data_IF_165109634938
#
_entry.id   IF_165109634938
#
_cell.length_a   1.000
_cell.length_b   1.000
_cell.length_c   1.000
_cell.angle_alpha   90.00
_cell.angle_beta   90.00
_cell.angle_gamma   90.00
#
_symmetry.space_group_name_H-M   'P 1'
#
loop_
_entity.id
_entity.type
_entity.pdbx_description
1 polymer ?
#
# COMPACT_ATOMS: atom_id res chain seq x y z
N UNK A 1 -23.73 8.66 -12.18
CA UNK A 1 -23.01 9.69 -12.77
C UNK A 1 -23.34 11.12 -12.25
N UNK A 2 -22.58 11.70 -12.27
CA UNK A 2 -23.25 13.70 -11.85
C UNK A 2 -23.47 13.68 -13.51
N UNK A 3 -24.59 15.03 -13.27
CA UNK A 3 -25.13 15.81 -14.20
C UNK A 3 -24.77 17.41 -14.15
N UNK A 4 -25.43 18.15 -14.71
CA UNK A 4 -24.87 19.35 -15.06
C UNK A 4 -25.75 19.92 -13.63
N UNK A 5 -26.76 19.70 -13.62
CA UNK A 5 -27.65 19.77 -12.19
C UNK A 5 -27.18 19.58 -10.92
N UNK A 6 -26.91 18.44 -10.77
CA UNK A 6 -25.92 17.87 -9.66
C UNK A 6 -24.89 18.82 -9.19
N UNK A 7 -24.43 19.42 -10.20
CA UNK A 7 -22.80 20.13 -10.13
C UNK A 7 -23.38 21.54 -9.91
N UNK A 8 -24.03 22.21 -10.78
CA UNK A 8 -24.41 23.25 -10.85
C UNK A 8 -25.29 23.58 -9.27
N UNK A 9 -25.93 23.15 -8.34
CA UNK A 9 -26.18 23.28 -7.28
C UNK A 9 -24.68 23.87 -6.44
N UNK A 10 -23.33 23.81 -6.42
CA UNK A 10 -22.27 24.51 -6.50
C UNK A 10 -21.94 25.81 -6.88
N UNK A 11 -21.59 26.69 -6.33
CA UNK A 11 -20.97 27.78 -7.11
C UNK A 11 -20.02 27.86 -8.24
N UNK A 12 -19.06 27.03 -7.65
CA UNK A 12 -17.61 26.46 -7.67
C UNK A 12 -17.95 26.32 -9.59
N UNK A 13 -18.99 25.24 -10.11
CA UNK A 13 -19.05 24.50 -10.78
C UNK A 13 -19.73 25.27 -11.89
N UNK A 14 -20.53 26.66 -11.36
CA UNK A 14 -21.53 27.59 -12.52
C UNK A 14 -20.35 27.91 -13.84
N UNK A 15 -19.17 27.89 -13.98
CA UNK A 15 -18.37 28.31 -14.93
C UNK A 15 -17.38 27.39 -15.45
N UNK A 16 -17.73 26.12 -15.33
CA UNK A 16 -16.70 25.02 -15.52
C UNK A 16 -17.71 24.04 -16.62
N UNK A 17 -16.98 23.95 -17.57
CA UNK A 17 -17.08 23.18 -18.81
C UNK A 17 -18.01 21.54 -18.33
N UNK A 18 -19.17 21.23 -18.47
CA UNK A 18 -19.30 19.94 -17.72
C UNK A 18 -18.20 18.59 -18.41
N UNK A 19 -17.97 19.05 -19.76
CA UNK A 19 -17.38 17.99 -20.34
C UNK A 19 -16.71 17.60 -20.32
N UNK A 20 -15.52 18.65 -19.63
CA UNK A 20 -13.92 18.64 -18.57
C UNK A 20 -13.69 18.38 -17.31
N UNK A 21 -15.44 18.18 -16.79
CA UNK A 21 -15.42 18.51 -15.38
C UNK A 21 -15.57 17.02 -14.83
N UNK A 22 -16.12 15.98 -15.86
CA UNK A 22 -16.07 14.49 -15.74
C UNK A 22 -14.84 13.84 -15.70
N UNK A 23 -14.40 12.44 -15.08
CA UNK A 23 -13.58 11.65 -15.34
C UNK A 23 -14.62 10.51 -16.67
N UNK A 24 -13.39 10.42 -17.79
CA UNK A 24 -14.12 9.84 -18.78
C UNK A 24 -14.43 8.04 -18.72
N UNK A 25 -13.93 7.62 -17.92
CA UNK A 25 -13.99 6.08 -17.29
C UNK A 25 -15.68 5.94 -16.04
N UNK A 26 -15.07 6.74 -15.41
CA UNK A 26 -16.11 6.98 -14.14
C UNK A 26 -17.15 7.52 -14.05
N UNK A 27 -17.10 8.81 -14.85
CA UNK A 27 -18.59 9.74 -14.52
C UNK A 27 -19.01 10.35 -13.26
N UNK A 28 -17.62 10.09 -12.26
CA UNK A 28 -17.12 11.00 -11.26
C UNK A 28 -16.46 12.08 -11.22
N UNK A 29 -16.33 13.25 -10.71
CA UNK A 29 -15.19 14.47 -11.48
C UNK A 29 -13.65 14.14 -11.14
N UNK A 30 -13.15 14.39 -12.17
CA UNK A 30 -11.90 14.76 -12.95
C UNK A 30 -10.73 15.21 -11.59
N UNK A 31 -9.48 14.69 -11.99
CA UNK A 31 -8.93 14.87 -11.03
C UNK A 31 -8.76 16.52 -10.55
N UNK A 32 -8.25 17.28 -11.44
CA UNK A 32 -8.80 18.27 -11.74
C UNK A 32 -9.78 19.35 -11.00
N UNK A 33 -11.26 18.49 -11.06
CA UNK A 33 -12.43 19.50 -10.35
C UNK A 33 -12.06 18.96 -9.19
N UNK A 34 -12.05 17.69 -9.04
CA UNK A 34 -12.22 17.58 -7.31
C UNK A 34 -11.05 18.36 -6.44
N UNK A 35 -10.08 18.50 -7.15
CA UNK A 35 -8.59 18.80 -6.32
C UNK A 35 -9.10 20.72 -6.42
N UNK A 36 -9.46 21.05 -7.17
CA UNK A 36 -9.84 22.58 -7.52
C UNK A 36 -10.86 22.81 -6.54
N UNK A 37 -12.15 22.00 -6.52
CA UNK A 37 -13.29 22.44 -6.10
C UNK A 37 -12.80 22.00 -4.06
N UNK A 38 -11.71 21.05 -3.75
CA UNK A 38 -11.37 21.23 -2.14
C UNK A 38 -10.48 22.44 -2.07
N UNK A 39 -9.81 22.86 -2.67
CA UNK A 39 -8.97 24.23 -2.87
C UNK A 39 -10.02 25.21 -3.02
N UNK A 40 -11.22 25.27 -3.19
CA UNK A 40 -12.34 26.06 -3.46
C UNK A 40 -13.22 26.44 -1.88
N UNK A 41 -13.40 25.26 -1.40
CA UNK A 41 -14.22 25.39 -0.05
C UNK A 41 -12.67 25.51 0.88
N UNK A 42 -11.45 25.35 1.22
CA UNK A 42 -10.93 25.73 2.34
C UNK A 42 -10.94 27.65 1.78
N UNK A 43 -10.45 27.89 0.78
CA UNK A 43 -10.27 29.23 0.50
C UNK A 43 -11.37 30.21 1.37
N UNK A 44 -12.59 29.61 1.11
CA UNK A 44 -13.69 29.77 1.40
C UNK A 44 -14.26 30.06 2.76
N UNK A 45 -13.23 28.92 3.48
CA UNK A 45 -13.92 28.21 4.81
C UNK A 45 -15.09 27.46 5.02
N UNK A 46 -15.00 26.75 4.33
CA UNK A 46 -16.26 26.19 4.32
C UNK A 46 -15.82 24.78 4.81
N UNK A 47 -16.56 24.31 6.05
CA UNK A 47 -16.36 23.22 7.00
C UNK A 47 -16.56 21.60 6.06
N UNK A 48 -15.83 21.16 5.88
CA UNK A 48 -15.72 19.50 4.94
C UNK A 48 -15.59 18.38 5.81
N UNK A 49 -15.46 17.20 5.40
CA UNK A 49 -14.42 16.20 5.40
C UNK A 49 -13.86 15.68 3.75
N UNK A 50 -12.34 15.42 3.76
CA UNK A 50 -12.11 15.37 3.02
C UNK A 50 -11.04 13.43 3.10
N UNK A 51 -11.74 12.91 2.20
CA UNK A 51 -11.21 10.97 2.31
C UNK A 51 -10.58 11.16 0.86
N UNK A 52 -9.10 10.06 0.98
CA UNK A 52 -8.85 9.30 -0.18
C UNK A 52 -8.69 7.88 0.35
N UNK A 53 -9.62 7.39 -0.84
CA UNK A 53 -9.87 6.39 -0.85
C UNK A 53 -8.93 5.68 -2.38
N UNK A 54 -8.36 4.82 -2.10
CA UNK A 54 -7.36 3.61 -2.54
C UNK A 54 -8.25 2.03 -2.60
N UNK A 55 -8.39 1.17 -4.40
CA UNK A 55 -8.54 0.52 -3.71
C UNK A 55 -7.60 -0.70 -3.58
N UNK A 56 -7.65 -1.66 -2.73
CA UNK A 56 -6.47 -2.45 -1.92
C UNK A 56 -6.20 -3.63 -3.69
N UNK A 57 -4.99 -3.52 -3.79
CA UNK A 57 -4.59 -4.65 -4.98
C UNK A 57 -5.31 -4.41 -6.01
N UNK A 58 -5.78 -3.06 -6.65
CA UNK A 58 -6.35 -3.40 -7.94
C UNK A 58 -5.55 -3.63 -9.01
N UNK A 59 -4.11 -3.74 -9.46
CA UNK A 59 -3.26 -4.15 -9.96
C UNK A 59 -3.61 -5.44 -10.17
N UNK A 60 -3.71 -6.51 -9.58
CA UNK A 60 -4.64 -8.01 -9.47
C UNK A 60 -5.43 -7.73 -10.03
N UNK A 61 -6.21 -7.55 -9.67
CA UNK A 61 -8.01 -7.02 -10.62
C UNK A 61 -7.42 -7.28 -12.31
N UNK A 62 -6.62 -6.37 -12.69
CA UNK A 62 -6.07 -6.07 -13.87
C UNK A 62 -5.03 -7.27 -14.55
N UNK A 63 -4.18 -7.52 -13.42
CA UNK A 63 -3.14 -8.51 -14.39
C UNK A 63 -3.93 -10.32 -14.21
N UNK A 64 -4.55 -10.57 -13.23
CA UNK A 64 -5.80 -11.71 -13.49
C UNK A 64 -7.00 -11.89 -14.60
N UNK A 65 -7.51 -10.82 -14.76
CA UNK A 65 -8.81 -10.64 -15.33
C UNK A 65 -8.97 -9.60 -16.62
N UNK A 66 -7.62 -8.89 -16.73
CA UNK A 66 -7.56 -7.85 -17.89
C UNK A 66 -8.00 -6.41 -17.51
N UNK A 67 -7.88 -5.56 -17.91
CA UNK A 67 -7.90 -3.77 -17.43
C UNK A 67 -9.51 -3.49 -18.21
N UNK A 68 -10.07 -4.42 -19.03
CA UNK A 68 -11.71 -4.44 -18.77
C UNK A 68 -12.13 -4.67 -17.40
N UNK A 69 -11.98 -5.83 -16.99
CA UNK A 69 -12.87 -6.30 -15.72
C UNK A 69 -12.38 -4.69 -14.71
N UNK A 70 -10.70 -4.26 -14.53
CA UNK A 70 -10.35 -3.41 -13.94
C UNK A 70 -11.38 -2.07 -14.23
N UNK A 71 -11.48 -2.23 -15.58
CA UNK A 71 -12.01 -0.91 -15.86
C UNK A 71 -13.56 -0.45 -15.24
N UNK A 72 -14.10 -2.04 -15.28
CA UNK A 72 -15.50 -2.34 -14.91
C UNK A 72 -15.94 -1.92 -13.20
N UNK A 73 -14.84 -3.02 -12.76
CA UNK A 73 -14.72 -2.43 -11.27
C UNK A 73 -14.64 -1.17 -10.76
N UNK A 74 -13.93 0.12 -11.55
CA UNK A 74 -13.41 1.13 -10.97
C UNK A 74 -14.66 1.82 -11.17
N UNK A 75 -15.81 1.66 -12.45
CA UNK A 75 -16.98 2.02 -12.74
C UNK A 75 -18.19 1.96 -11.74
N UNK A 76 -18.22 0.85 -11.04
CA UNK A 76 -19.16 -0.10 -10.01
C UNK A 76 -19.01 0.71 -9.05
N UNK A 77 -17.45 1.06 -8.18
CA UNK A 77 -17.08 1.37 -7.19
C UNK A 77 -17.25 2.76 -7.35
N UNK A 78 -17.05 3.78 -7.91
CA UNK A 78 -17.51 5.38 -8.35
C UNK A 78 -18.99 5.40 -9.00
N UNK A 79 -19.53 4.69 -8.95
CA UNK A 79 -20.86 4.48 -8.46
C UNK A 79 -21.48 4.33 -7.52
N UNK A 80 -21.06 3.68 -6.73
CA UNK A 80 -21.49 3.09 -5.56
C UNK A 80 -20.97 4.13 -4.57
N UNK A 81 -20.04 4.87 -4.73
CA UNK A 81 -19.39 6.07 -3.62
C UNK A 81 -20.55 7.29 -3.84
N UNK A 82 -20.81 7.43 -5.26
CA UNK A 82 -21.56 8.83 -5.63
C UNK A 82 -22.77 9.07 -4.99
N UNK A 83 -23.51 7.79 -5.90
CA UNK A 83 -25.10 7.15 -4.95
C UNK A 83 -24.73 7.32 -3.55
N UNK A 84 -24.04 6.69 -2.69
CA UNK A 84 -23.98 6.33 -1.14
C UNK A 84 -23.51 8.82 -0.45
N UNK A 85 -22.89 9.22 -1.03
CA UNK A 85 -22.24 10.01 -1.15
C UNK A 85 -23.71 11.13 -1.12
N UNK A 86 -24.31 11.00 -1.93
CA UNK A 86 -25.76 11.50 -2.61
C UNK A 86 -25.40 13.29 -2.61
N UNK A 87 -26.51 13.52 -1.98
CA UNK A 87 -26.37 15.23 -1.90
C UNK A 87 -25.15 15.79 -0.89
N UNK A 88 -24.77 15.28 -0.25
CA UNK A 88 -24.24 15.28 1.34
C UNK A 88 -22.45 15.63 0.90
N UNK A 89 -21.99 15.35 -0.82
CA UNK A 89 -20.85 15.64 -1.13
C UNK A 89 -20.71 15.19 -2.53
N UNK A 90 -19.24 15.13 -2.47
CA UNK A 90 -19.04 14.59 -3.84
C UNK A 90 -17.64 13.67 -4.12
N UNK A 91 -17.58 12.74 -5.13
CA UNK A 91 -16.84 11.96 -5.56
C UNK A 91 -15.95 12.39 -6.46
N UNK A 92 -14.53 12.12 -6.68
CA UNK A 92 -14.08 12.45 -7.75
C UNK A 92 -12.51 11.34 -8.26
N UNK A 93 -12.14 11.06 -9.14
CA UNK A 93 -11.23 10.34 -9.55
C UNK A 93 -10.14 10.95 -9.34
N UNK A 94 -9.23 10.42 -8.63
CA UNK A 94 -7.43 11.23 -7.96
C UNK A 94 -6.82 10.76 -9.39
N UNK A 95 -6.61 9.12 -9.43
CA UNK A 95 -5.88 8.62 -9.93
C UNK A 95 -5.75 7.02 -10.79
N UNK A 96 -5.16 6.25 -10.95
CA UNK A 96 -6.08 5.36 -11.83
C UNK A 96 -6.91 4.68 -10.76
N UNK A 97 -6.32 3.97 -9.45
CA UNK A 97 -7.37 3.29 -8.60
C UNK A 97 -8.20 4.14 -7.32
N UNK A 98 -7.48 5.55 -7.44
CA UNK A 98 -7.56 6.65 -6.48
C UNK A 98 -9.22 7.09 -6.48
N UNK A 99 -9.57 7.63 -5.25
CA UNK A 99 -10.86 8.17 -5.29
C UNK A 99 -10.85 9.35 -4.20
N UNK A 100 -11.16 10.73 -4.70
CA UNK A 100 -11.35 11.68 -3.60
C UNK A 100 -12.83 11.60 -3.04
N UNK A 101 -13.05 11.62 -2.03
CA UNK A 101 -14.29 11.63 -1.58
C UNK A 101 -14.48 13.14 -0.54
N UNK A 102 -15.43 14.09 -0.66
CA UNK A 102 -15.91 15.20 -0.06
C UNK A 102 -17.00 14.96 0.64
N UNK A 103 -17.30 15.27 1.76
CA UNK A 103 -18.72 15.46 2.60
C UNK A 103 -19.04 16.99 3.51
N UNK A 104 -20.13 17.29 3.32
CA UNK A 104 -19.85 18.90 4.13
C UNK A 104 -20.44 18.24 5.44
N UNK A 105 -21.50 17.28 5.60
CA UNK A 105 -21.86 16.82 7.38
C UNK A 105 -20.83 15.75 7.85
N UNK A 106 -20.96 16.28 8.84
CA UNK A 106 -19.56 15.39 9.80
C UNK A 106 -18.29 15.51 9.71
N UNK A 107 -18.40 16.70 10.59
CA UNK A 107 -16.94 17.15 10.75
C UNK A 107 -16.36 16.83 12.26
N UNK A 108 -17.16 15.87 13.17
CA UNK A 108 -16.72 15.39 13.91
C UNK A 108 -15.71 14.05 13.58
N UNK A 109 -15.10 13.43 14.78
CA UNK A 109 -14.42 12.39 14.32
C UNK A 109 -15.43 11.11 14.20
N UNK A 110 -16.97 11.57 15.38
CA UNK A 110 -17.96 10.54 15.80
C UNK A 110 -18.61 10.39 14.22
N UNK A 111 -19.10 11.75 14.06
CA UNK A 111 -19.71 11.64 12.52
C UNK A 111 -18.96 10.98 10.94
N UNK A 112 -17.52 11.29 11.50
CA UNK A 112 -16.61 10.78 10.28
C UNK A 112 -17.09 9.42 10.42
N UNK A 113 -16.59 8.79 11.48
CA UNK A 113 -16.66 7.34 12.12
C UNK A 113 -17.47 6.54 11.38
N UNK A 114 -18.85 7.32 11.83
CA UNK A 114 -20.35 6.26 11.78
C UNK A 114 -20.46 6.36 10.39
N UNK A 115 -20.12 7.38 9.61
CA UNK A 115 -20.50 7.77 7.82
C UNK A 115 -19.19 6.71 7.15
N UNK A 116 -18.54 6.71 7.69
CA UNK A 116 -17.41 5.52 7.01
C UNK A 116 -17.46 4.34 7.13
N UNK A 117 -18.45 4.03 8.60
CA UNK A 117 -18.31 2.82 9.30
C UNK A 117 -19.38 1.44 8.14
N UNK A 118 -20.74 2.82 8.31
CA UNK A 118 -21.63 2.30 7.48
C UNK A 118 -21.45 1.98 5.57
N UNK A 119 -20.12 2.70 5.25
CA UNK A 119 -19.67 2.59 3.83
C UNK A 119 -19.04 0.93 3.93
N UNK A 120 -18.46 0.35 4.96
CA UNK A 120 -17.43 -0.72 4.82
C UNK A 120 -18.58 -1.23 5.25
N UNK A 121 -19.64 -1.86 6.12
CA UNK A 121 -20.56 -2.86 6.69
C UNK A 121 -21.85 -2.91 6.61
N UNK A 122 -22.52 -1.91 6.30
CA UNK A 122 -23.41 -1.89 5.74
C UNK A 122 -23.85 -1.63 4.32
N UNK A 123 -22.86 -0.97 4.00
CA UNK A 123 -23.61 -0.59 1.83
C UNK A 123 -22.99 -1.34 0.94
N UNK A 124 -21.92 -2.16 1.92
CA UNK A 124 -21.47 -2.78 0.93
C UNK A 124 -20.80 -1.76 -0.24
N UNK A 125 -20.30 -0.51 -0.50
CA UNK A 125 -19.21 -0.18 -1.32
C UNK A 125 -18.31 -0.39 -1.26
N UNK A 126 -17.30 -0.54 -0.18
CA UNK A 126 -15.87 -0.06 -0.58
C UNK A 126 -15.32 -1.70 0.00
N UNK A 127 -16.33 -2.90 0.34
CA UNK A 127 -16.14 -3.84 0.76
C UNK A 127 -16.59 -5.05 0.39
N UNK A 128 -16.57 -5.55 -1.09
CA UNK A 128 -17.71 -6.14 -1.87
C UNK A 128 -17.29 -7.25 -2.93
N UNK A 129 -17.94 -8.53 -3.04
CA UNK A 129 -18.09 -8.83 -3.99
C UNK A 129 -18.14 -8.19 -5.13
N UNK A 130 -17.47 -8.02 -6.23
CA UNK A 130 -17.99 -7.29 -7.44
C UNK A 130 -18.45 -8.69 -8.66
N UNK A 131 -18.85 -8.24 -9.04
CA UNK A 131 -18.86 -9.24 -10.78
C UNK A 131 -19.15 -8.12 -12.02
N UNK A 132 -17.92 -8.12 -13.34
CA UNK A 132 -17.68 -7.49 -14.28
C UNK A 132 -17.21 -8.82 -15.39
N UNK A 133 -18.00 -8.58 -16.31
CA UNK A 133 -18.55 -9.68 -17.19
C UNK A 133 -18.38 -10.75 -17.14
N UNK A 134 -19.55 -11.47 -16.25
CA UNK A 134 -19.58 -12.73 -15.91
C UNK A 134 -18.08 -13.31 -14.92
N UNK A 135 -17.52 -12.26 -14.99
CA UNK A 135 -15.76 -12.53 -13.73
C UNK A 135 -16.46 -12.43 -12.16
N UNK A 136 -16.26 -12.66 -11.31
CA UNK A 136 -16.80 -12.43 -10.10
C UNK A 136 -15.12 -12.17 -8.91
N UNK A 137 -14.97 -11.50 -7.71
CA UNK A 137 -13.84 -11.49 -7.45
C UNK A 137 -14.25 -10.54 -6.20
N UNK A 138 -13.75 -10.51 -5.21
CA UNK A 138 -13.44 -9.52 -3.78
C UNK A 138 -12.94 -8.62 -4.10
N UNK A 139 -13.55 -7.51 -3.69
CA UNK A 139 -12.69 -5.96 -3.37
C UNK A 139 -12.92 -5.37 -2.25
N UNK A 140 -12.04 -4.84 -2.16
CA UNK A 140 -11.72 -4.01 -0.40
C UNK A 140 -11.03 -2.38 -1.50
N UNK A 141 -11.44 -1.39 -0.29
CA UNK A 141 -10.42 -0.43 -0.62
C UNK A 141 -9.95 0.02 1.07
N UNK A 142 -8.84 0.94 1.35
CA UNK A 142 -8.41 1.51 2.21
C UNK A 142 -8.68 3.28 1.97
N UNK A 143 -9.29 3.88 3.04
CA UNK A 143 -9.53 5.32 3.44
C UNK A 143 -8.86 5.50 4.04
N UNK A 144 -8.06 6.86 3.75
CA UNK A 144 -7.60 8.28 4.97
C UNK A 144 -8.56 9.35 4.71
N UNK A 145 -9.13 9.95 6.48
CA UNK A 145 -9.79 10.70 6.18
C UNK A 145 -8.94 11.65 7.27
N UNK A 146 -9.72 13.33 6.79
CA UNK A 146 -9.23 14.79 7.95
C UNK A 146 -10.61 15.47 6.89
N UNK A 147 -10.71 16.61 8.59
CA UNK A 147 -11.79 17.35 8.47
C UNK A 147 -11.24 18.86 8.06
N UNK A 148 -11.54 19.66 7.70
CA UNK A 148 -11.55 21.42 7.55
C UNK A 148 -12.44 22.00 8.35
N UNK A 149 -11.75 23.21 9.19
CA UNK A 149 -10.36 23.42 9.05
C UNK A 149 -10.08 22.87 10.55
N UNK A 150 -10.68 21.49 11.13
CA UNK A 150 -9.71 20.97 12.57
C UNK A 150 -8.79 20.63 12.41
N UNK A 151 -8.92 19.94 11.52
CA UNK A 151 -7.40 18.95 10.92
C UNK A 151 -5.85 19.82 10.43
N UNK A 152 -6.37 20.97 9.78
CA UNK A 152 -5.74 21.43 8.78
C UNK A 152 -5.89 23.23 8.33
N UNK A 153 -5.35 23.98 8.38
CA UNK A 153 -5.64 25.10 8.08
C UNK A 153 -5.27 25.52 6.80
N UNK A 154 -4.11 24.79 5.64
CA UNK A 154 -4.92 25.09 4.39
C UNK A 154 -5.34 23.62 3.37
N UNK A 155 -4.99 23.91 2.52
CA UNK A 155 -5.68 23.03 1.36
C UNK A 155 -4.25 21.98 1.69
N UNK A 156 -3.05 22.57 1.37
CA UNK A 156 -1.82 21.67 1.33
C UNK A 156 -1.84 20.54 2.01
N UNK A 157 -1.81 21.02 3.88
CA UNK A 157 -2.09 20.62 4.94
C UNK A 157 -3.08 19.74 5.37
N UNK A 158 -4.20 20.18 4.45
CA UNK A 158 -5.15 19.01 4.49
C UNK A 158 -5.00 17.58 4.00
N UNK A 159 -4.24 17.82 2.52
CA UNK A 159 -4.25 16.68 1.31
C UNK A 159 -3.16 16.09 2.28
N UNK A 160 -1.78 16.21 3.36
CA UNK A 160 -0.92 15.58 3.68
C UNK A 160 -1.50 15.04 4.68
N UNK A 161 -2.38 15.59 5.47
CA UNK A 161 -2.75 14.96 6.89
C UNK A 161 -3.30 13.55 6.11
N UNK A 162 -4.61 14.19 5.49
CA UNK A 162 -5.70 13.03 4.58
C UNK A 162 -4.90 11.57 4.19
N UNK A 163 -3.12 12.25 3.14
CA UNK A 163 -2.43 11.27 2.98
C UNK A 163 -1.70 10.09 4.16
N UNK A 164 -1.43 11.12 4.91
CA UNK A 164 -0.92 10.39 6.29
C UNK A 164 -1.92 9.67 6.65
N UNK A 165 -2.99 9.82 6.84
CA UNK A 165 -4.36 8.67 7.51
C UNK A 165 -4.28 7.43 6.39
N UNK A 166 -4.54 7.60 5.01
CA UNK A 166 -3.97 6.67 3.70
C UNK A 166 -3.28 5.87 4.29
N UNK A 167 -2.08 6.83 4.38
CA UNK A 167 -0.68 5.33 4.46
C UNK A 167 -0.83 4.81 5.80
N UNK A 168 -1.19 5.25 6.72
CA UNK A 168 -1.55 4.33 7.92
C UNK A 168 -2.63 2.96 7.59
N UNK A 169 -3.57 3.78 6.95
CA UNK A 169 -4.38 2.77 6.81
C UNK A 169 -3.79 1.48 5.92
N UNK A 170 -2.74 1.63 5.00
CA UNK A 170 -2.29 0.94 3.86
C UNK A 170 -1.43 0.09 4.90
N UNK A 171 -0.51 1.10 5.57
CA UNK A 171 0.55 -0.03 6.50
C UNK A 171 -0.60 -1.01 7.30
N UNK A 172 -1.18 -0.73 7.79
CA UNK A 172 -2.22 -1.75 8.74
C UNK A 172 -2.91 -3.26 7.88
N UNK A 173 -2.62 -2.97 7.41
CA UNK A 173 -3.24 -4.20 6.66
C UNK A 173 -4.30 -3.99 5.58
N UNK A 174 -4.49 -2.97 4.85
CA UNK A 174 -5.44 -2.46 4.10
C UNK A 174 -6.71 -2.80 4.49
N UNK A 175 -7.77 -2.57 3.44
CA UNK A 175 -9.15 -2.98 4.30
C UNK A 175 -9.94 -2.18 5.52
N UNK A 176 -9.36 -1.13 5.50
CA UNK A 176 -9.81 -0.24 6.39
C UNK A 176 -9.90 1.33 6.43
N UNK A 177 -10.44 1.81 7.68
CA UNK A 177 -10.22 3.31 7.23
C UNK A 177 -9.71 3.62 8.26
N UNK A 178 -8.71 5.16 8.48
CA UNK A 178 -8.26 5.78 9.17
C UNK A 178 -8.34 7.29 9.16
N UNK A 179 -9.11 7.77 10.12
CA UNK A 179 -9.32 9.43 10.85
C UNK A 179 -8.34 9.81 10.97
N UNK A 180 -7.76 10.91 10.60
CA UNK A 180 -6.73 11.79 11.07
C UNK A 180 -7.09 12.06 12.79
N UNK A 181 -5.96 12.01 13.64
CA UNK A 181 -5.72 11.88 15.08
C UNK A 181 -4.70 12.51 15.00
N UNK A 182 -4.44 13.87 15.36
CA UNK A 182 -2.92 14.67 15.51
C UNK A 182 -2.28 13.91 16.63
N UNK A 183 -2.44 13.45 17.62
CA UNK A 183 -2.08 12.62 18.41
C UNK A 183 -1.16 11.17 18.08
N UNK A 184 -1.71 10.93 17.27
CA UNK A 184 -1.63 9.42 16.59
C UNK A 184 -0.92 9.83 15.04
N UNK A 185 -0.70 10.79 14.64
CA UNK A 185 -0.32 10.79 13.20
C UNK A 185 0.75 11.61 12.74
N UNK A 186 0.26 12.88 13.58
CA UNK A 186 1.38 13.92 13.33
C UNK A 186 2.82 13.39 13.07
N UNK A 187 3.81 12.61 13.26
CA UNK A 187 4.70 12.06 13.76
C UNK A 187 5.16 10.66 12.61
N UNK A 188 3.58 10.92 11.73
CA UNK A 188 3.88 9.65 10.39
C UNK A 188 4.70 10.44 9.06
N UNK A 189 5.90 10.43 9.23
CA UNK A 189 6.26 11.07 8.26
C UNK A 189 5.66 9.86 7.06
N UNK A 190 4.87 10.93 6.08
CA UNK A 190 4.64 10.24 4.59
C UNK A 190 5.57 10.53 3.64
N UNK A 191 6.85 9.76 3.70
CA UNK A 191 8.01 9.48 2.54
C UNK A 191 7.14 9.85 1.43
N UNK A 192 7.02 10.84 0.71
CA UNK A 192 6.35 11.40 -0.44
C UNK A 192 6.36 10.07 -1.45
N UNK A 193 5.43 9.88 -2.06
CA UNK A 193 5.29 8.31 -2.93
C UNK A 193 6.79 8.70 -4.00
N UNK A 194 7.35 9.45 -3.87
CA UNK A 194 8.97 9.31 -4.51
C UNK A 194 10.11 8.66 -4.30
N UNK A 195 9.86 8.60 -2.21
CA UNK A 195 11.16 8.24 -1.77
C UNK A 195 11.27 6.32 -2.23
N UNK A 196 9.82 6.08 -2.10
CA UNK A 196 9.81 4.20 -2.46
C UNK A 196 10.23 4.14 -4.07
N UNK A 197 10.38 4.58 -4.98
CA UNK A 197 11.20 4.59 -5.91
C UNK A 197 12.36 3.60 -5.83
N UNK A 198 12.42 2.32 -6.69
CA UNK A 198 13.10 1.50 -6.78
C UNK A 198 14.62 2.50 -6.94
N UNK A 199 14.92 3.74 -7.62
CA UNK A 199 15.88 4.20 -7.83
C UNK A 199 16.65 4.65 -6.54
N UNK A 200 15.58 5.26 -5.48
CA UNK A 200 15.55 5.88 -4.46
C UNK A 200 16.60 4.60 -3.29
N UNK A 201 16.15 3.97 -3.23
CA UNK A 201 16.50 2.28 -2.76
C UNK A 201 17.67 1.85 -2.95
N UNK A 202 17.90 1.82 -4.71
CA UNK A 202 19.10 1.57 -5.25
C UNK A 202 20.42 2.34 -4.55
N UNK A 203 19.62 4.17 -4.66
CA UNK A 203 20.90 5.04 -4.39
C UNK A 203 21.31 4.72 -2.78
N UNK A 204 20.84 4.48 -2.01
CA UNK A 204 20.54 4.36 -0.39
C UNK A 204 21.37 3.10 -0.05
N UNK A 205 20.69 2.05 -1.07
CA UNK A 205 21.65 0.49 -0.63
C UNK A 205 23.38 0.94 -1.47
N UNK A 206 23.68 1.49 -2.29
CA UNK A 206 24.83 1.66 -3.26
C UNK A 206 25.51 2.60 -1.83
N UNK A 207 24.90 3.95 -1.34
CA UNK A 207 25.69 4.71 -0.25
C UNK A 207 25.81 3.77 1.07
N UNK A 208 25.03 2.50 1.47
CA UNK A 208 25.83 1.64 2.92
C UNK A 208 27.02 1.16 2.26
N UNK A 209 26.77 0.19 1.37
CA UNK A 209 27.95 -0.13 0.75
C UNK A 209 29.45 0.11 0.64
N UNK A 210 29.54 1.40 -0.09
CA UNK A 210 30.41 2.18 -0.34
C UNK A 210 31.03 2.98 0.89
N UNK A 211 30.30 2.46 1.71
CA UNK A 211 30.31 3.70 3.60
C UNK A 211 31.90 3.06 4.28
N UNK A 212 32.89 3.57 4.02
CA UNK A 212 34.18 2.90 4.14
C UNK A 212 34.53 3.15 5.79
N UNK A 213 33.62 2.89 6.73
CA UNK A 213 33.67 3.66 8.56
C UNK A 213 32.78 1.85 9.15
N UNK A 214 31.93 1.54 8.13
CA UNK A 214 31.40 0.41 8.52
C UNK A 214 31.72 -0.66 7.82
N UNK A 215 32.18 -2.06 8.96
CA UNK A 215 32.04 -3.22 8.86
C UNK A 215 31.54 -3.98 8.14
N UNK A 216 31.97 -4.72 7.05
CA UNK A 216 30.28 -5.99 6.15
C UNK A 216 29.27 -5.86 7.20
N UNK A 217 29.48 -6.46 8.52
CA UNK A 217 27.99 -6.70 9.01
C UNK A 217 27.44 -5.73 9.63
N UNK A 218 28.06 -4.53 9.37
CA UNK A 218 27.10 -3.20 10.12
C UNK A 218 26.58 -2.46 8.33
N UNK A 219 27.34 -2.63 7.62
CA UNK A 219 26.80 -2.65 5.65
C UNK A 219 25.15 -3.43 5.88
N UNK A 220 25.37 -4.53 6.34
CA UNK A 220 24.25 -5.36 5.62
C UNK A 220 23.37 -5.02 6.79
N UNK A 221 23.68 -4.99 8.06
CA UNK A 221 22.51 -4.72 8.65
C UNK A 221 21.96 -3.25 8.86
N UNK A 222 22.41 -2.21 8.21
CA UNK A 222 21.84 -1.31 8.36
C UNK A 222 21.21 -1.14 6.92
N UNK A 223 21.32 -1.76 5.25
CA UNK A 223 20.69 -2.23 4.46
C UNK A 223 19.40 -2.74 5.10
N UNK A 224 19.58 -3.98 5.51
CA UNK A 224 18.17 -4.51 6.06
C UNK A 224 17.63 -3.50 6.61
N UNK A 225 18.09 -2.99 7.78
CA UNK A 225 16.70 -1.73 8.75
C UNK A 225 16.22 -0.78 7.71
N UNK A 226 17.60 -0.80 6.62
CA UNK A 226 16.38 0.65 5.81
C UNK A 226 15.60 -0.08 4.74
N UNK A 227 15.59 -1.18 4.13
CA UNK A 227 14.59 -2.24 3.41
C UNK A 227 13.64 -2.23 4.17
N UNK A 228 13.56 -2.74 5.25
CA UNK A 228 12.61 -3.29 6.46
C UNK A 228 11.75 -1.98 6.53
N UNK A 229 12.10 -1.23 7.08
CA UNK A 229 11.57 0.35 7.08
C UNK A 229 10.73 0.62 5.69
N UNK A 230 11.33 0.81 4.49
CA UNK A 230 11.30 1.25 3.37
C UNK A 230 10.48 0.41 2.64
N UNK A 231 10.32 -0.62 2.41
CA UNK A 231 9.05 -1.79 2.38
C UNK A 231 8.43 -1.64 3.52
N UNK A 232 8.39 -1.18 4.96
CA UNK A 232 7.46 -1.50 5.59
C UNK A 232 6.53 -3.05 5.97
N UNK A 233 7.74 -3.81 5.65
CA UNK A 233 7.47 -4.86 6.16
C UNK A 233 7.86 -5.58 7.38
N UNK A 234 7.40 -6.92 8.25
CA UNK A 234 7.74 -6.86 9.41
C UNK A 234 9.77 -7.17 9.66
N UNK A 235 10.09 -8.01 8.66
CA UNK A 235 12.00 -7.81 8.71
C UNK A 235 12.20 -8.81 7.87
N UNK A 236 13.69 -8.64 7.99
CA UNK A 236 14.40 -8.64 6.65
C UNK A 236 15.71 -9.24 7.46
N UNK A 237 15.97 -10.70 6.70
CA UNK A 237 16.63 -11.74 7.64
C UNK A 237 18.06 -12.07 6.07
N UNK A 238 19.34 -12.71 6.69
CA UNK A 238 20.19 -12.91 5.85
C UNK A 238 20.72 -13.88 6.59
N UNK A 239 20.49 -15.58 6.35
CA UNK A 239 20.87 -16.42 6.99
C UNK A 239 21.89 -17.16 6.52
N UNK A 240 23.18 -18.13 6.69
CA UNK A 240 24.31 -18.07 6.43
C UNK A 240 24.39 -19.58 6.46
N UNK A 241 24.80 -20.18 5.38
CA UNK A 241 24.56 -21.52 5.55
C UNK A 241 25.47 -22.36 6.51
N UNK A 242 26.64 -21.72 7.41
CA UNK A 242 27.15 -21.54 8.44
C UNK A 242 26.63 -21.35 9.60
N UNK A 243 25.03 -21.50 9.46
CA UNK A 243 23.96 -21.03 10.74
C UNK A 243 23.97 -19.51 11.43
N UNK A 244 24.95 -18.89 11.19
CA UNK A 244 25.32 -17.47 11.58
C UNK A 244 23.99 -16.59 10.69
N UNK A 245 23.19 -15.41 11.49
CA UNK A 245 22.14 -14.67 10.97
C UNK A 245 22.47 -13.54 11.54
N UNK A 246 21.97 -12.41 9.77
CA UNK A 246 21.85 -11.02 10.41
C UNK A 246 20.71 -10.32 10.08
N UNK A 247 20.28 -10.18 10.86
CA UNK A 247 18.38 -9.67 11.14
C UNK A 247 18.46 -8.36 11.25
N UNK A 248 17.61 -7.48 10.64
CA UNK A 248 17.01 -6.13 10.77
C UNK A 248 16.16 -5.97 12.34
N UNK A 249 16.21 -4.59 12.65
CA UNK A 249 15.51 -4.18 13.88
C UNK A 249 16.35 -4.67 14.65
N UNK A 250 15.55 -4.65 16.53
CA UNK A 250 16.47 -5.44 17.56
C UNK A 250 16.03 -6.79 17.90
N UNK A 251 15.75 -7.59 16.79
CA UNK A 251 15.96 -8.72 16.51
C UNK A 251 14.32 -9.55 16.71
N UNK A 252 14.05 -10.53 15.88
CA UNK A 252 12.43 -10.41 16.01
C UNK A 252 12.61 -12.59 16.56
N UNK A 253 10.71 -12.37 16.95
CA UNK A 253 10.77 -13.73 17.74
C UNK A 253 10.90 -14.95 16.72
N UNK A 254 11.05 -14.70 15.42
CA UNK A 254 11.06 -15.90 14.49
C UNK A 254 12.07 -16.53 14.49
N UNK A 255 12.36 -17.70 15.63
CA UNK A 255 13.31 -18.69 15.65
C UNK A 255 13.82 -19.15 14.32
N UNK A 256 14.93 -18.51 14.01
CA UNK A 256 15.90 -19.21 12.54
C UNK A 256 16.33 -20.02 13.09
N UNK A 257 15.58 -21.29 12.56
CA UNK A 257 16.83 -22.23 12.73
C UNK A 257 17.09 -23.47 11.63
N UNK A 258 17.40 -24.65 11.91
CA UNK A 258 18.25 -25.37 10.47
C UNK A 258 16.92 -25.98 9.77
N UNK A 259 15.57 -25.96 10.48
CA UNK A 259 14.53 -26.14 9.44
C UNK A 259 14.03 -24.72 8.53
N UNK A 260 14.30 -23.64 8.95
CA UNK A 260 14.78 -22.82 7.75
C UNK A 260 15.14 -22.79 6.90
N UNK A 261 16.91 -23.12 6.87
CA UNK A 261 17.71 -23.38 6.06
C UNK A 261 17.13 -24.44 4.89
N UNK A 262 16.83 -25.36 5.76
CA UNK A 262 16.35 -26.84 4.74
C UNK A 262 14.78 -26.01 3.70
N UNK A 263 13.59 -25.62 4.32
CA UNK A 263 12.83 -24.81 3.77
C UNK A 263 13.49 -24.41 2.59
N UNK A 264 14.47 -22.79 2.89
CA UNK A 264 14.70 -22.31 1.43
C UNK A 264 15.69 -22.72 0.84
N UNK A 265 16.47 -24.08 1.40
CA UNK A 265 17.42 -24.56 0.36
C UNK A 265 16.33 -25.42 -0.68
N UNK A 266 15.52 -26.40 -0.47
CA UNK A 266 14.38 -26.48 -1.45
C UNK A 266 14.00 -26.01 -2.18
N UNK A 267 13.25 -24.39 -1.90
CA UNK A 267 12.48 -23.51 -2.36
C UNK A 267 13.29 -22.65 -3.29
N UNK A 268 15.11 -22.65 -3.03
CA UNK A 268 15.35 -21.85 -4.38
C UNK A 268 16.14 -23.37 -4.99
N UNK A 269 16.03 -24.44 -5.03
CA UNK A 269 16.97 -25.51 -5.38
C UNK A 269 17.39 -24.94 -7.13
N UNK A 270 15.97 -25.02 -7.76
CA UNK A 270 15.66 -24.73 -9.20
C UNK A 270 15.73 -23.04 -9.91
N UNK A 271 15.80 -22.66 -8.65
CA UNK A 271 15.54 -20.61 -9.13
C UNK A 271 16.79 -20.15 -7.77
N UNK A 272 16.69 -18.84 -8.26
CA UNK A 272 17.80 -18.16 -7.36
C UNK A 272 16.80 -17.43 -6.52
N UNK A 273 15.33 -17.49 -6.56
CA UNK A 273 14.22 -16.94 -6.12
C UNK A 273 13.45 -17.36 -6.17
N UNK A 274 12.55 -17.39 -4.82
CA UNK A 274 11.22 -18.44 -4.35
C UNK A 274 10.37 -16.87 -3.62
N UNK A 275 9.07 -16.58 -4.83
CA UNK A 275 7.86 -15.68 -4.37
C UNK A 275 6.64 -16.40 -4.56
N UNK A 276 6.07 -16.07 -3.25
CA UNK A 276 4.74 -17.25 -2.91
C UNK A 276 3.48 -16.34 -3.87
N UNK A 277 3.27 -17.28 -5.35
CA UNK A 277 2.36 -17.20 -6.34
C UNK A 277 1.06 -16.78 -5.01
N UNK A 278 0.88 -16.21 -4.48
CA UNK A 278 -0.71 -16.25 -3.39
C UNK A 278 -1.01 -16.72 -2.47
N UNK A 279 -1.75 -16.98 -1.75
CA UNK A 279 -1.62 -17.46 -0.10
C UNK A 279 -2.35 -18.60 -0.69
N UNK A 280 -2.93 -18.95 -1.60
CA UNK A 280 -3.58 -20.23 -1.71
C UNK A 280 -2.45 -21.15 -1.81
N UNK A 281 -1.58 -21.03 -2.68
CA UNK A 281 -0.44 -21.93 -2.99
C UNK A 281 0.14 -22.55 -2.15
N UNK A 282 0.20 -21.57 -0.73
CA UNK A 282 1.36 -21.74 0.50
C UNK A 282 0.27 -22.92 0.96
N UNK A 283 -0.94 -22.84 1.44
CA UNK A 283 -1.78 -23.03 1.81
C UNK A 283 -2.06 -24.63 1.51
N UNK A 284 -2.15 -24.78 0.42
CA UNK A 284 -2.15 -26.24 -0.14
C UNK A 284 -0.97 -26.98 0.21
N UNK A 285 0.13 -26.53 0.39
CA UNK A 285 1.01 -27.15 0.78
C UNK A 285 0.85 -27.44 2.09
N UNK A 286 0.85 -28.72 2.75
CA UNK A 286 0.39 -29.49 4.16
C UNK A 286 1.78 -28.41 4.86
N UNK A 287 3.38 -29.12 4.52
CA UNK A 287 4.40 -28.68 5.12
C UNK A 287 4.94 -27.37 5.02
N UNK A 288 4.74 -26.44 4.54
CA UNK A 288 4.75 -25.39 4.20
C UNK A 288 3.59 -24.55 5.30
N UNK A 289 2.48 -24.80 4.92
CA UNK A 289 1.45 -24.46 6.05
C UNK A 289 1.85 -24.36 7.29
N UNK A 290 2.36 -25.43 7.76
CA UNK A 290 2.91 -25.96 9.24
C UNK A 290 4.17 -25.19 9.54
N UNK A 291 5.10 -24.91 8.54
CA UNK A 291 6.47 -24.32 8.74
C UNK A 291 5.71 -22.69 8.85
N UNK A 292 5.14 -21.99 8.47
CA UNK A 292 4.58 -20.40 8.08
C UNK A 292 3.74 -20.27 10.10
N UNK A 293 3.23 -21.55 10.20
CA UNK A 293 2.68 -21.64 11.38
C UNK A 293 3.44 -21.29 12.35
N UNK A 294 4.17 -22.28 12.52
CA UNK A 294 5.12 -22.66 13.82
C UNK A 294 6.02 -21.47 13.71
N UNK A 295 6.36 -20.76 13.07
CA UNK A 295 7.36 -19.21 12.69
C UNK A 295 6.66 -18.32 12.83
N UNK A 296 5.16 -18.48 12.78
CA UNK A 296 4.45 -17.34 13.14
C UNK A 296 4.84 -16.28 12.20
N UNK A 297 4.83 -16.30 11.09
CA UNK A 297 4.68 -15.49 9.81
C UNK A 297 3.69 -15.82 8.80
N UNK A 298 3.02 -14.81 8.08
CA UNK A 298 2.53 -14.85 7.06
C UNK A 298 2.64 -15.20 5.95
N UNK A 299 3.56 -14.35 5.52
CA UNK A 299 4.20 -14.89 4.11
C UNK A 299 5.52 -14.40 3.84
N UNK A 300 6.69 -14.60 2.79
CA UNK A 300 7.63 -14.35 3.18
C UNK A 300 8.20 -14.94 1.26
N UNK A 301 9.61 -13.94 0.77
CA UNK A 301 10.18 -13.92 -0.07
C UNK A 301 11.35 -14.28 0.44
N UNK A 302 12.42 -15.23 -0.50
CA UNK A 302 13.13 -15.40 0.18
C UNK A 302 14.18 -15.69 -1.75
N UNK A 303 15.78 -15.37 -1.26
CA UNK A 303 16.47 -15.38 -2.57
C UNK A 303 17.73 -16.40 -1.76
N UNK A 304 18.40 -16.68 -2.54
CA UNK A 304 19.52 -17.71 -2.79
C UNK A 304 20.54 -16.67 -2.93
N UNK A 305 21.67 -16.57 -2.26
CA UNK A 305 22.92 -15.93 -2.45
C UNK A 305 24.57 -16.86 -2.68
N UNK A 306 24.58 -16.81 -3.95
CA UNK A 306 25.69 -17.84 -3.93
C UNK A 306 27.13 -17.09 -4.60
N UNK A 307 28.19 -17.54 -4.23
CA UNK A 307 29.53 -17.01 -3.99
C UNK A 307 30.70 -18.08 -4.78
N UNK A 308 31.18 -18.37 -5.34
CA UNK A 308 31.79 -19.55 -6.19
C UNK A 308 31.05 -20.39 -6.12
N UNK A 309 29.65 -20.33 -7.18
CA UNK A 309 29.15 -21.74 -7.51
C UNK A 309 28.76 -22.46 -6.53
N UNK A 310 28.40 -22.02 -5.16
CA UNK A 310 28.10 -22.30 -3.90
C UNK A 310 26.97 -21.97 -2.68
N UNK A 311 26.25 -22.34 -2.41
CA UNK A 311 25.22 -21.52 -1.94
C UNK A 311 26.17 -20.83 -0.26
N UNK A 312 25.75 -19.53 0.03
CA UNK A 312 26.67 -18.67 0.69
C UNK A 312 25.72 -18.39 2.10
N UNK A 313 24.01 -18.03 1.39
CA UNK A 313 23.59 -17.30 2.38
C UNK A 313 21.93 -17.54 1.56
N UNK A 314 21.14 -17.36 2.62
CA UNK A 314 19.60 -16.46 2.30
C UNK A 314 19.27 -15.82 2.85
N UNK A 315 18.76 -14.65 1.70
CA UNK A 315 18.44 -13.31 2.04
C UNK A 315 16.56 -13.51 1.97
N UNK A 316 16.08 -13.38 2.92
CA UNK A 316 14.34 -13.59 3.27
C UNK A 316 13.71 -12.39 3.58
N UNK A 317 12.81 -11.68 3.15
CA UNK A 317 11.96 -11.10 3.84
C UNK A 317 10.55 -11.70 4.21
N UNK A 318 10.34 -11.10 5.43
CA UNK A 318 9.22 -11.79 6.04
C UNK A 318 8.60 -10.51 6.37
N UNK A 319 6.42 -11.18 6.09
CA UNK A 319 5.69 -10.51 7.32
C UNK A 319 4.97 -11.09 8.05
N UNK A 320 4.66 -11.09 9.39
CA UNK A 320 4.18 -11.15 9.96
C UNK A 320 2.48 -10.65 10.36
N UNK A 321 2.40 -9.38 9.99
CA UNK A 321 1.09 -8.85 10.74
C UNK A 321 0.10 -9.25 9.63
N UNK A 322 0.58 -8.53 8.22
CA UNK A 322 -0.63 -9.04 7.13
C UNK A 322 -0.42 -9.72 6.35
N UNK A 323 -1.47 -9.93 5.17
CA UNK A 323 -1.59 -10.93 4.37
C UNK A 323 -0.85 -9.68 3.01
N UNK A 324 0.30 -9.82 2.47
CA UNK A 324 1.21 -9.15 1.74
C UNK A 324 1.53 -10.06 0.34
N UNK A 325 1.18 -9.34 -0.59
CA UNK A 325 1.26 -9.82 -2.25
C UNK A 325 2.66 -9.09 -2.69
N UNK A 326 3.54 -10.33 -3.05
CA UNK A 326 5.05 -9.68 -2.97
C UNK A 326 4.72 -9.23 -4.71
N UNK A 327 5.77 -8.00 -5.13
CA UNK A 327 5.73 -7.28 -6.09
C UNK A 327 7.30 -7.32 -6.87
N UNK A 328 6.75 -7.59 -8.27
CA UNK A 328 7.75 -7.93 -8.76
C UNK A 328 9.11 -6.35 -9.12
N UNK A 329 8.75 -5.60 -8.55
CA UNK A 329 9.85 -4.36 -7.83
C UNK A 329 10.76 -4.96 -6.39
N UNK A 330 9.98 -5.56 -5.59
CA UNK A 330 10.54 -6.21 -4.46
C UNK A 330 11.32 -7.58 -4.93
N UNK A 331 10.68 -8.18 -5.75
CA UNK A 331 11.48 -9.22 -6.01
C UNK A 331 12.90 -8.78 -6.90
N UNK A 332 12.98 -7.96 -7.42
CA UNK A 332 14.14 -7.03 -8.61
C UNK A 332 15.38 -6.28 -7.25
N UNK A 333 14.37 -6.09 -6.37
CA UNK A 333 15.20 -5.14 -5.37
C UNK A 333 16.14 -6.15 -4.25
N UNK A 334 15.36 -7.51 -3.87
CA UNK A 334 15.61 -8.66 -3.18
C UNK A 334 16.98 -9.30 -3.94
N UNK A 335 16.99 -9.37 -5.75
CA UNK A 335 18.40 -9.87 -6.52
C UNK A 335 19.45 -8.72 -6.59
N UNK A 336 18.77 -7.57 -6.32
CA UNK A 336 20.29 -6.42 -6.98
C UNK A 336 20.44 -6.28 -5.39
N UNK A 337 20.13 -6.61 -4.17
CA UNK A 337 20.71 -7.07 -2.74
C UNK A 337 21.76 -7.81 -2.40
N UNK A 338 21.28 -9.08 -2.83
CA UNK A 338 21.89 -10.47 -3.27
C UNK A 338 23.27 -9.96 -3.97
N UNK A 339 23.68 -8.87 -5.44
CA UNK A 339 24.29 -8.86 -5.72
C UNK A 339 25.44 -8.03 -4.80
N UNK A 340 24.79 -7.21 -4.37
CA UNK A 340 25.80 -6.12 -3.28
C UNK A 340 25.97 -7.13 -1.94
N UNK A 341 25.55 -8.04 -1.41
CA UNK A 341 26.47 -8.86 -0.70
C UNK A 341 27.23 -9.24 -0.95
N UNK A 342 26.90 -10.20 -1.72
CA UNK A 342 28.23 -11.05 -3.13
C UNK A 342 29.50 -10.31 -2.89
N UNK A 343 29.36 -8.88 -3.65
CA UNK A 343 30.31 -8.30 -3.70
C UNK A 343 31.37 -7.62 -2.32
N UNK A 344 30.16 -7.29 -0.94
CA UNK A 344 30.70 -7.09 -0.57
C UNK A 344 31.66 -8.25 0.63
N UNK A 345 30.95 -9.83 0.43
CA UNK A 345 31.70 -10.63 1.22
C UNK A 345 33.37 -11.02 -0.04
N UNK A 346 33.16 -10.73 -1.34
CA UNK A 346 34.50 -10.51 -1.89
C UNK A 346 35.70 -9.90 -2.30
N UNK A 347 35.18 -8.63 -1.66
CA UNK A 347 36.33 -7.93 -1.34
C UNK A 347 37.05 -8.09 0.04
#
# INVERSE_FOLDING_TARGET
>A
MYTLEDLKKYEYFNNVNIDFALDSLTGVLSRAQILGFARYLVDNNIKFMMGILDIDNFKLVNDNYGHKVGDGCLNQLAAGLANYVGDEGLVGRFGGDEFIVIWFNGTTYEEMHRYIERMYNEGNIVRRKMTVDKVSFYVTATIGCASFPKDANTYDELFLTVDKALYRGKTKGRNCFIIYVESKHKNIEVHVREQSSLTNLFIRISEFQNNKKYSVEQKIKNILDYITNALQISEAALLFTNKSTIISGDGYNCNIDDECLNVFSNLTANNTLFIPSGLFNMLENKKMHQFIKEKKIITFMVSKIEIDNKTFAYLVLFEDKITRIWQEKEAALLLYMNKVIELLYKE
#
